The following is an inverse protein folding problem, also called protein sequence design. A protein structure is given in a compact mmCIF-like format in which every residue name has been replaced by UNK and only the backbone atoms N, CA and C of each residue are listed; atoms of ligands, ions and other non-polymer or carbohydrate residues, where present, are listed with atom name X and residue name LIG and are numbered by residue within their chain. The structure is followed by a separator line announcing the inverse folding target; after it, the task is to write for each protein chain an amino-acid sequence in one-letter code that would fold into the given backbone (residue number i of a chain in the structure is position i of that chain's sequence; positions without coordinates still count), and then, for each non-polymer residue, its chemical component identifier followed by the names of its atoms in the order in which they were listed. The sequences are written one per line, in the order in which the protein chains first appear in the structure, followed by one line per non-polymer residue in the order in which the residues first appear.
data_IF_315665758650
#
_entry.id   IF_315665758650
#
_cell.length_a   1.000
_cell.length_b   1.000
_cell.length_c   1.000
_cell.angle_alpha   90.00
_cell.angle_beta   90.00
_cell.angle_gamma   90.00
#
_symmetry.space_group_name_H-M   'P 1'
#
loop_
_entity.id
_entity.type
_entity.pdbx_description
1 polymer ?
#
# COMPACT_ATOMS: atom_id res chain seq x y z
N UNK A 1 -12.65 -2.39 11.39
CA UNK A 1 -13.35 -2.79 9.92
C UNK A 1 -13.27 -4.11 9.46
N UNK A 2 -13.91 -3.80 8.01
CA UNK A 2 -14.11 -5.06 7.52
C UNK A 2 -13.37 -5.05 5.78
N UNK A 3 -12.77 -5.72 5.04
CA UNK A 3 -12.56 -5.59 3.72
C UNK A 3 -13.31 -4.86 2.84
N UNK A 4 -14.39 -4.95 2.57
CA UNK A 4 -15.57 -4.33 2.45
C UNK A 4 -15.24 -2.82 2.46
N UNK A 5 -15.16 -2.28 3.54
CA UNK A 5 -15.71 -1.18 4.24
C UNK A 5 -13.82 -0.67 3.79
N UNK A 6 -12.76 -1.40 3.90
CA UNK A 6 -11.56 -0.94 3.77
C UNK A 6 -11.56 -0.16 1.78
N UNK A 7 -12.13 -1.59 0.83
CA UNK A 7 -11.80 -1.02 -0.04
C UNK A 7 -12.83 0.01 -0.42
N UNK A 8 -13.70 0.47 0.28
CA UNK A 8 -14.68 1.30 -0.11
C UNK A 8 -13.99 2.25 0.24
N UNK A 9 -12.93 2.41 1.45
CA UNK A 9 -12.25 3.41 1.62
C UNK A 9 -11.23 3.99 0.47
N UNK A 10 -10.65 2.89 -0.12
CA UNK A 10 -9.81 3.36 -1.24
C UNK A 10 -10.81 3.79 -2.53
N UNK A 11 -11.85 3.69 -2.50
CA UNK A 11 -12.39 3.98 -3.54
C UNK A 11 -13.01 5.30 -3.51
N UNK A 12 -12.51 6.21 -2.41
CA UNK A 12 -12.82 7.40 -2.34
C UNK A 12 -11.24 8.39 -2.78
N UNK A 13 -10.28 7.70 -2.96
CA UNK A 13 -9.39 8.24 -3.36
C UNK A 13 -9.80 9.34 -5.03
N UNK A 14 -9.91 10.30 -4.88
CA UNK A 14 -9.93 11.51 -6.10
C UNK A 14 -9.14 11.50 -7.17
N UNK A 15 -8.98 10.69 -8.41
CA UNK A 15 -7.95 11.04 -9.10
C UNK A 15 -7.98 11.81 -10.32
N UNK A 16 -9.16 12.86 -10.20
CA UNK A 16 -9.37 13.92 -10.93
C UNK A 16 -8.15 15.35 -10.16
N UNK A 17 -7.44 14.69 -9.11
CA UNK A 17 -6.52 15.91 -9.22
C UNK A 17 -5.44 15.22 -8.67
N UNK A 18 -4.78 14.28 -9.83
CA UNK A 18 -3.78 13.28 -10.15
C UNK A 18 -2.32 14.30 -9.69
N UNK A 19 -1.40 13.94 -9.00
CA UNK A 19 -0.40 15.23 -9.13
C UNK A 19 -0.35 16.08 -7.94
N UNK A 20 -1.47 15.86 -7.03
CA UNK A 20 -2.08 16.22 -5.62
C UNK A 20 -2.61 15.29 -4.80
N UNK A 21 -1.29 14.48 -4.58
CA UNK A 21 -2.02 13.43 -3.28
C UNK A 21 -2.33 13.75 -1.88
N UNK A 22 -2.41 14.70 -1.55
CA UNK A 22 -3.39 15.44 -0.31
C UNK A 22 -4.80 15.71 -0.77
N UNK A 23 -4.86 16.59 -2.12
CA UNK A 23 -5.95 16.23 -2.60
C UNK A 23 -6.82 14.92 -2.92
N UNK A 24 -6.00 14.02 -3.61
CA UNK A 24 -6.48 12.67 -3.76
C UNK A 24 -6.85 12.30 -2.63
N UNK A 25 -6.19 12.21 -1.39
CA UNK A 25 -6.70 11.14 -0.11
C UNK A 25 -7.44 11.99 0.66
N UNK A 26 -8.00 13.15 0.48
CA UNK A 26 -8.84 14.18 1.58
C UNK A 26 -9.96 13.68 1.54
N UNK A 27 -10.67 13.03 1.00
CA UNK A 27 -11.72 12.39 1.34
C UNK A 27 -11.84 11.21 1.93
N UNK A 28 -11.04 10.51 1.72
CA UNK A 28 -10.62 9.24 2.60
C UNK A 28 -10.14 9.58 3.78
N UNK A 29 -8.89 10.31 4.29
CA UNK A 29 -8.75 10.72 5.38
C UNK A 29 -10.08 11.25 6.05
N UNK A 30 -10.75 12.34 5.73
CA UNK A 30 -11.93 12.52 6.21
C UNK A 30 -12.95 11.45 6.64
N UNK A 31 -13.12 11.00 6.12
CA UNK A 31 -14.12 9.62 6.45
C UNK A 31 -13.49 8.93 7.49
N UNK A 32 -12.41 8.47 7.36
CA UNK A 32 -11.93 7.43 8.09
C UNK A 32 -11.20 8.36 9.33
N UNK A 33 -11.14 9.34 9.81
CA UNK A 33 -10.92 10.21 11.05
C UNK A 33 -12.43 10.51 11.48
N UNK A 34 -13.51 10.51 10.79
CA UNK A 34 -14.60 9.85 11.52
C UNK A 34 -14.82 9.18 12.16
N UNK A 35 -14.19 8.08 11.87
CA UNK A 35 -13.87 6.46 12.85
C UNK A 35 -13.55 6.52 14.76
N UNK A 36 -13.94 5.53 14.77
CA UNK A 36 -13.45 4.66 16.15
C UNK A 36 -11.86 4.68 16.07
N UNK A 37 -10.99 4.52 16.82
CA UNK A 37 -9.69 4.63 16.87
C UNK A 37 -9.13 3.44 16.38
N UNK A 38 -9.35 1.92 16.92
CA UNK A 38 -10.06 0.78 16.39
C UNK A 38 -10.27 0.45 14.82
N UNK A 39 -11.18 1.29 14.10
CA UNK A 39 -10.97 1.38 12.55
C UNK A 39 -10.03 1.88 12.27
N UNK A 40 -9.27 3.38 12.75
CA UNK A 40 -8.10 3.75 11.99
C UNK A 40 -7.10 2.41 12.15
N UNK A 41 -6.59 1.83 13.30
CA UNK A 41 -5.68 0.77 13.33
C UNK A 41 -5.85 -0.62 12.43
N UNK A 42 -7.08 -0.71 12.39
CA UNK A 42 -7.74 -1.83 11.75
C UNK A 42 -7.60 -1.64 10.26
N UNK A 43 -7.89 -0.35 9.54
CA UNK A 43 -7.00 -0.03 8.11
C UNK A 43 -5.71 0.31 7.78
N UNK A 44 -5.44 -0.01 8.80
CA UNK A 44 -3.29 -0.45 8.67
C UNK A 44 -3.35 -1.35 8.54
N UNK A 45 -4.03 -2.05 9.64
CA UNK A 45 -3.97 -3.69 9.35
C UNK A 45 -4.25 -4.85 8.04
N UNK A 46 -5.25 -3.94 7.29
CA UNK A 46 -5.76 -4.56 6.46
C UNK A 46 -4.53 -3.88 4.97
N UNK A 47 -4.16 -2.64 5.18
CA UNK A 47 -3.31 -2.26 4.11
C UNK A 47 -1.93 -2.81 4.33
N UNK A 48 -1.50 -2.92 5.35
CA UNK A 48 -0.32 -3.94 5.78
C UNK A 48 -0.08 -5.07 4.94
N UNK A 49 -1.16 -5.56 5.51
CA UNK A 49 -1.58 -7.29 4.98
C UNK A 49 -1.28 -7.33 3.50
N UNK A 50 -2.10 -6.22 2.75
CA UNK A 50 -2.04 -6.39 1.30
C UNK A 50 -1.26 -6.09 0.70
N UNK A 51 -0.17 -5.31 0.97
CA UNK A 51 1.29 -5.13 0.77
C UNK A 51 2.40 -5.94 1.33
N UNK A 52 1.91 -6.39 2.19
CA UNK A 52 3.02 -7.45 2.64
C UNK A 52 2.86 -8.53 1.63
N UNK A 53 1.62 -8.80 1.08
CA UNK A 53 1.47 -10.12 0.53
C UNK A 53 1.74 -10.04 -1.09
N UNK A 54 1.92 -8.24 -1.40
CA UNK A 54 2.79 -8.14 -2.75
C UNK A 54 4.41 -8.30 -2.48
N UNK A 55 4.53 -8.30 -1.15
CA UNK A 55 6.21 -8.49 -1.12
C UNK A 55 6.83 -9.71 -1.32
N UNK A 56 7.31 -9.66 -2.33
CA UNK A 56 7.98 -11.30 -3.60
C UNK A 56 8.85 -10.51 -4.58
N UNK A 57 9.69 -11.49 -4.54
CA UNK A 57 10.51 -11.49 -5.60
C UNK A 57 10.41 -11.59 -7.30
N UNK A 58 8.70 -12.42 -7.80
CA UNK A 58 8.29 -12.71 -8.22
C UNK A 58 7.36 -11.17 -8.86
N UNK A 59 6.91 -9.75 -7.98
CA UNK A 59 6.28 -8.72 -8.20
C UNK A 59 7.30 -7.83 -8.14
N UNK A 60 8.72 -7.83 -7.40
CA UNK A 60 9.58 -7.55 -7.68
C UNK A 60 10.29 -7.09 -9.31
N UNK A 61 10.19 -7.70 -9.85
CA UNK A 61 10.73 -7.96 -11.47
C UNK A 61 9.81 -7.59 -12.33
N UNK A 62 9.08 -7.13 -11.65
CA UNK A 62 8.00 -5.99 -13.21
C UNK A 62 7.56 -4.68 -12.76
N UNK A 63 8.51 -3.97 -11.63
CA UNK A 63 7.87 -2.76 -11.80
C UNK A 63 8.68 -1.38 -11.85
N UNK A 64 9.06 -2.06 -13.62
CA UNK A 64 9.82 -1.28 -14.51
C UNK A 64 11.53 -1.46 -14.67
N UNK A 65 12.02 -0.01 -14.54
CA UNK A 65 13.18 0.67 -14.89
C UNK A 65 14.15 0.26 -13.24
N UNK A 66 13.32 0.51 -12.15
CA UNK A 66 14.03 0.04 -11.03
C UNK A 66 13.15 -1.73 -10.31
N UNK A 67 13.36 -2.70 -11.58
CA UNK A 67 12.82 -4.03 -11.22
C UNK A 67 14.21 -4.60 -10.44
N UNK A 68 13.56 -5.55 -9.45
CA UNK A 68 14.75 -6.93 -8.91
C UNK A 68 15.62 -7.45 -10.28
N UNK A 69 16.77 -7.40 -10.38
CA UNK A 69 17.65 -8.25 -11.65
C UNK A 69 18.11 -9.64 -10.76
N UNK A 70 19.13 -9.18 -9.75
CA UNK A 70 19.74 -10.59 -8.82
C UNK A 70 20.20 -9.71 -7.74
N UNK A 71 20.73 -10.53 -6.99
CA UNK A 71 21.04 -9.95 -5.37
C UNK A 71 22.73 -8.94 -5.50
N UNK A 72 23.10 -8.73 -6.65
CA UNK A 72 24.47 -7.99 -7.03
C UNK A 72 24.19 -6.26 -8.11
N UNK A 73 22.90 -6.80 -7.81
CA UNK A 73 22.48 -4.93 -8.90
C UNK A 73 21.56 -4.36 -7.66
N UNK A 74 21.62 -3.26 -7.95
CA UNK A 74 20.89 -2.41 -7.05
C UNK A 74 19.45 -2.41 -7.41
N UNK A 75 18.77 -2.64 -6.24
CA UNK A 75 17.59 -2.80 -5.89
C UNK A 75 16.92 -1.61 -5.04
N UNK A 76 15.82 -0.83 -5.60
CA UNK A 76 15.44 0.40 -4.82
C UNK A 76 14.50 -0.29 -3.83
N UNK A 77 14.19 -0.44 -2.34
CA UNK A 77 13.51 -1.30 -1.68
C UNK A 77 12.35 -0.24 -1.19
N UNK A 78 12.17 0.70 -1.58
CA UNK A 78 11.42 1.84 -1.46
C UNK A 78 10.18 1.99 -2.59
N UNK A 79 11.15 2.09 -4.06
CA UNK A 79 10.38 2.01 -5.24
C UNK A 79 9.63 0.90 -5.51
N UNK A 80 9.58 -0.20 -5.17
CA UNK A 80 8.85 -1.32 -4.30
C UNK A 80 7.91 -1.52 -3.63
N UNK A 81 8.30 -0.62 -2.69
CA UNK A 81 6.83 -0.54 -1.75
C UNK A 81 6.17 0.36 -2.23
N UNK A 82 6.28 1.79 -2.93
CA UNK A 82 5.36 2.49 -3.68
C UNK A 82 4.61 2.05 -4.93
N UNK A 83 5.50 0.95 -5.84
CA UNK A 83 4.66 0.38 -7.06
C UNK A 83 3.60 -0.35 -6.11
N UNK A 84 3.80 -1.28 -4.71
CA UNK A 84 2.68 -2.15 -3.95
C UNK A 84 1.43 -1.06 -4.02
N UNK A 85 1.95 -0.12 -3.46
CA UNK A 85 0.84 0.91 -2.86
C UNK A 85 -0.27 1.52 -4.57
N UNK A 86 0.78 1.83 -5.22
CA UNK A 86 0.07 1.88 -6.79
C UNK A 86 -0.95 0.59 -7.12
N UNK A 87 -0.85 -0.40 -6.65
CA UNK A 87 -1.93 -1.45 -6.67
C UNK A 87 -3.04 -1.59 -5.89
N UNK A 88 -2.63 -1.52 -4.23
CA UNK A 88 -3.57 -1.14 -3.71
C UNK A 88 -4.70 0.28 -4.21
N UNK A 89 -4.48 0.84 -4.25
CA UNK A 89 -5.13 2.17 -4.65
C UNK A 89 -5.97 2.47 -5.94
N UNK A 90 -5.33 1.55 -6.79
CA UNK A 90 -6.34 1.11 -8.01
C UNK A 90 -7.12 0.12 -7.66
N UNK A 91 -8.16 -0.44 -6.45
CA UNK A 91 -8.44 -0.95 -5.90
C UNK A 91 -8.88 -2.36 -5.74
N UNK A 92 -9.64 -3.35 -5.13
CA UNK A 92 -9.43 -4.37 -5.34
C UNK A 92 -9.35 -5.24 -6.56
N UNK A 93 -10.06 -5.11 -7.29
CA UNK A 93 -10.13 -5.84 -8.82
C UNK A 93 -8.82 -5.79 -9.14
N UNK A 94 -7.95 -4.30 -9.42
CA UNK A 94 -6.49 -4.59 -9.86
C UNK A 94 -5.70 -5.56 -8.83
N UNK A 95 -5.79 -5.04 -7.37
CA UNK A 95 -4.99 -5.93 -6.56
C UNK A 95 -5.23 -7.19 -6.91
N UNK A 96 -6.71 -7.88 -6.98
CA UNK A 96 -6.61 -9.01 -6.88
C UNK A 96 -5.67 -9.63 -8.51
N UNK A 97 -6.32 -8.91 -9.58
CA UNK A 97 -5.40 -9.29 -10.59
C UNK A 97 -3.84 -9.83 -10.27
N UNK A 98 -3.14 -8.58 -9.67
CA UNK A 98 -1.91 -8.24 -9.68
C UNK A 98 -1.47 -9.68 -8.71
N UNK A 99 -1.90 -10.23 -7.53
CA UNK A 99 -1.67 -11.25 -6.57
C UNK A 99 -1.84 -12.49 -7.23
N UNK A 100 -2.70 -12.54 -8.47
CA UNK A 100 -2.69 -13.52 -9.06
C UNK A 100 -2.02 -13.80 -10.34
N UNK A 101 -1.24 -12.53 -10.83
CA UNK A 101 -0.76 -12.63 -12.56
C UNK A 101 0.58 -11.29 -11.83
N UNK A 102 1.54 -11.18 -11.32
CA UNK A 102 3.29 -10.34 -10.55
C UNK A 102 3.15 -10.02 -12.15
N UNK A 103 3.13 -10.19 -13.18
CA UNK A 103 3.57 -9.34 -14.30
C UNK A 103 2.90 -8.16 -14.71
N UNK A 104 1.41 -8.09 -14.00
CA UNK A 104 0.58 -7.31 -14.10
C UNK A 104 0.40 -5.95 -12.93
N UNK A 105 1.56 -6.02 -12.29
CA UNK A 105 2.42 -5.02 -11.53
C UNK A 105 2.90 -3.80 -12.04
N UNK A 106 2.39 -2.28 -11.57
CA UNK A 106 2.79 -0.98 -12.40
C UNK A 106 4.44 -1.11 -12.61
N UNK A 107 4.55 -0.60 -13.63
CA UNK A 107 6.23 -0.27 -14.36
C UNK A 107 6.28 1.44 -13.59
N UNK A 108 6.93 2.11 -13.23
CA UNK A 108 7.16 3.36 -13.34
C UNK A 108 6.43 4.11 -12.53
N UNK A 109 5.69 4.00 -11.67
CA UNK A 109 4.99 4.33 -11.38
C UNK A 109 5.16 3.81 -9.54
N UNK A 110 4.47 5.22 -8.51
CA UNK A 110 4.57 5.25 -7.22
C UNK A 110 3.11 5.84 -6.84
N UNK A 111 2.92 5.00 -5.52
CA UNK A 111 1.91 6.05 -4.99
C UNK A 111 2.42 6.12 -3.06
N UNK A 112 3.26 6.62 -2.96
CA UNK A 112 3.73 6.31 -1.13
C UNK A 112 2.60 7.10 -0.17
N UNK A 113 1.97 8.13 -0.49
CA UNK A 113 1.41 8.82 0.76
C UNK A 113 0.00 7.50 0.88
N UNK A 114 -0.26 6.66 0.55
CA UNK A 114 -1.40 5.92 0.97
C UNK A 114 -0.88 5.35 2.21
N UNK A 115 0.78 5.32 2.86
CA UNK A 115 1.28 4.64 3.62
C UNK A 115 1.02 5.61 4.80
N UNK A 116 0.35 6.90 4.82
CA UNK A 116 0.48 7.64 5.28
C UNK A 116 -0.90 7.95 5.57
N UNK A 117 -1.65 7.35 5.23
CA UNK A 117 -3.50 7.96 5.29
C UNK A 117 -4.37 7.16 6.60
N UNK A 118 -3.31 6.46 7.67
CA UNK A 118 -3.89 6.09 8.71
C UNK A 118 -3.44 6.94 9.72
N UNK A 119 -2.41 7.25 9.81
CA UNK A 119 -1.50 8.18 10.82
C UNK A 119 -1.81 9.79 10.34
N UNK A 120 -2.42 10.29 9.12
CA UNK A 120 -3.21 11.48 9.44
C UNK A 120 -4.40 12.01 9.15
N UNK A 121 -5.08 10.63 9.23
CA UNK A 121 -6.66 10.41 9.73
C UNK A 121 -6.51 10.29 11.33
N UNK A 122 -5.59 9.48 11.83
CA UNK A 122 -5.46 9.70 13.29
C UNK A 122 -5.09 10.97 14.15
N UNK A 123 -4.51 11.69 13.28
CA UNK A 123 -3.43 13.02 13.91
C UNK A 123 -5.12 13.97 13.54
N UNK A 124 -5.20 13.95 12.74
CA UNK A 124 -6.37 15.26 12.37
C UNK A 124 -7.88 14.90 13.43
N UNK A 125 -7.89 13.48 13.75
CA UNK A 125 -8.98 13.58 14.58
C UNK A 125 -8.97 13.52 16.28
N UNK A 126 -7.60 13.77 16.60
CA UNK A 126 -6.84 13.72 18.04
C UNK A 126 -5.99 14.72 18.19
N UNK A 127 -5.49 15.40 17.35
CA UNK A 127 -4.23 16.17 17.67
C UNK A 127 -3.43 15.84 18.33
N UNK A 128 -2.84 14.16 17.83
CA UNK A 128 -1.65 13.70 18.74
C UNK A 128 -1.02 12.94 17.55
N UNK A 129 0.28 12.36 17.20
CA UNK A 129 1.43 11.48 16.86
C UNK A 129 0.52 10.22 16.78
N UNK A 130 0.49 9.24 15.90
CA UNK A 130 -0.14 8.32 15.55
C UNK A 130 1.28 7.34 16.13
N UNK A 131 1.21 6.03 16.85
CA UNK A 131 2.16 5.44 17.48
C UNK A 131 1.62 4.14 17.20
N UNK A 132 0.50 4.02 16.39
CA UNK A 132 0.22 2.01 16.35
C UNK A 132 1.33 1.67 15.26
N UNK A 133 1.52 0.46 15.56
CA UNK A 133 2.44 -0.37 14.62
C UNK A 133 1.40 -1.70 14.39
N UNK A 134 1.91 -1.41 13.10
CA UNK A 134 0.44 -2.48 11.98
C UNK A 134 1.10 -3.94 12.31
N UNK A 135 -0.04 -4.92 12.48
CA UNK A 135 -0.03 -6.12 12.37
C UNK A 135 0.74 -7.17 11.55
N UNK A 136 1.46 -6.73 10.17
CA UNK A 136 2.11 -6.95 9.28
C UNK A 136 3.27 -6.00 8.76
N UNK A 137 4.70 -6.44 8.91
CA UNK A 137 5.90 -5.39 8.20
C UNK A 137 5.50 -5.70 6.92
N UNK A 138 5.22 -4.45 6.07
CA UNK A 138 5.16 -4.18 5.02
C UNK A 138 6.25 -3.80 4.27
N UNK A 139 7.45 -3.62 4.78
CA UNK A 139 8.36 -3.22 4.29
C UNK A 139 8.92 -4.75 3.71
N UNK A 140 9.72 -3.98 2.25
CA UNK A 140 10.22 -5.02 1.51
C UNK A 140 11.59 -5.55 1.96
N UNK A 141 11.09 -7.29 1.57
CA UNK A 141 12.03 -8.21 2.28
C UNK A 141 11.27 -8.68 3.62
N UNK A 142 10.27 -7.84 4.09
CA UNK A 142 9.50 -8.87 4.89
C UNK A 142 8.49 -10.05 4.50
N UNK A 143 8.15 -9.97 3.44
CA UNK A 143 7.84 -11.73 3.47
C UNK A 143 8.84 -12.31 2.98
N UNK A 144 9.52 -12.98 3.97
CA UNK A 144 10.76 -14.16 3.57
C UNK A 144 10.01 -15.25 2.58
N UNK A 145 8.65 -15.49 2.54
CA UNK A 145 8.78 -16.99 1.87
C UNK A 145 8.43 -16.46 0.38
N UNK A 146 8.20 -14.87 0.03
CA UNK A 146 8.39 -14.79 -1.03
C UNK A 146 9.25 -14.51 -2.10
N UNK A 147 10.81 -14.63 -1.38
CA UNK A 147 11.48 -13.97 -1.44
C UNK A 147 12.49 -15.59 -1.37
N UNK A 148 12.37 -16.06 -2.01
CA UNK A 148 13.42 -17.59 -1.69
C UNK A 148 13.14 -17.61 -3.41
N UNK A 149 13.80 -17.57 -4.07
CA UNK A 149 14.03 -18.40 -5.03
C UNK A 149 13.33 -19.66 -5.70
N UNK A 150 12.73 -20.18 -6.01
CA UNK A 150 11.98 -21.55 -6.32
C UNK A 150 13.04 -22.27 -6.83
N UNK A 151 13.19 -23.61 -6.11
CA UNK A 151 14.69 -24.44 -6.47
C UNK A 151 13.97 -25.65 -7.68
#
# INVERSE_FOLDING_TARGET
MDENEFWNIISMFNWDHEGDDDKVLESAIHYLSSKPNEAIYTFLDILSKHLYDLDGIAYAKNIGEDAYVDENTYFSVDNFLYARCVVVANGKDYYNKVLNNPKLMPEDLEFEALLYVADEAYELKNDETFEYVSAYDFETFSNKEQWVESK
#
